data_IF_340561608265
#
_entry.id   IF_340561608265
#
_cell.length_a   1.000
_cell.length_b   1.000
_cell.length_c   1.000
_cell.angle_alpha   90.00
_cell.angle_beta   90.00
_cell.angle_gamma   90.00
#
_symmetry.space_group_name_H-M   'P 1'
#
loop_
_entity.id
_entity.type
_entity.pdbx_description
1 polymer ?
#
# COMPACT_ATOMS: atom_id res chain seq x y z
N UNK A 1 4.26 -12.62 11.36
CA UNK A 1 4.14 -11.56 12.02
C UNK A 1 2.89 -10.12 11.16
N UNK A 2 3.36 -10.61 9.86
CA UNK A 2 1.84 -9.59 9.14
C UNK A 2 0.06 -9.36 9.90
N UNK A 3 -0.10 -10.43 10.15
CA UNK A 3 -1.19 -10.78 10.27
C UNK A 3 -1.63 -9.90 11.59
N UNK A 4 -0.79 -9.53 12.52
CA UNK A 4 -0.55 -9.21 13.85
C UNK A 4 -0.83 -7.80 14.05
N UNK A 5 0.04 -7.20 12.49
CA UNK A 5 -0.27 -5.77 12.08
C UNK A 5 -1.69 -5.43 11.47
N UNK A 6 -1.80 -6.44 11.11
CA UNK A 6 -3.39 -6.07 10.09
C UNK A 6 -4.65 -5.93 11.20
N UNK A 7 -4.60 -7.07 11.93
CA UNK A 7 -5.48 -7.04 13.05
C UNK A 7 -5.30 -5.89 13.90
N UNK A 8 -4.44 -5.42 14.09
CA UNK A 8 -3.88 -3.89 15.12
C UNK A 8 -4.64 -2.93 14.34
N UNK A 9 -4.03 -2.73 12.99
CA UNK A 9 -4.75 -1.55 11.60
C UNK A 9 -6.28 -1.81 12.18
N UNK A 10 -6.48 -2.62 11.73
CA UNK A 10 -8.49 -2.18 11.31
C UNK A 10 -9.07 -2.62 12.64
N UNK A 11 -8.12 -2.49 14.29
CA UNK A 11 -8.72 -2.11 15.82
C UNK A 11 -8.86 -0.23 15.56
N UNK A 12 -8.01 0.39 14.69
CA UNK A 12 -7.82 2.03 15.24
C UNK A 12 -9.04 1.96 14.83
N UNK A 13 -9.42 4.06 15.80
CA UNK A 13 -10.44 4.18 15.37
C UNK A 13 -9.60 6.26 14.60
N UNK A 14 -10.38 6.48 14.24
CA UNK A 14 -10.01 8.00 13.35
C UNK A 14 -10.93 8.92 14.08
N UNK A 15 -10.90 10.07 14.31
CA UNK A 15 -11.55 10.83 14.36
C UNK A 15 -11.97 11.82 12.85
N UNK A 16 -13.18 12.50 12.83
CA UNK A 16 -13.50 13.68 11.49
C UNK A 16 -12.21 14.97 11.84
N UNK A 17 -12.07 15.13 10.30
CA UNK A 17 -12.64 14.84 9.07
C UNK A 17 -12.73 13.45 8.59
N UNK A 18 -12.21 12.01 9.08
CA UNK A 18 -11.94 10.76 8.40
C UNK A 18 -13.05 10.31 8.59
N UNK A 19 -13.95 10.17 7.55
CA UNK A 19 -15.38 9.16 7.69
C UNK A 19 -15.41 7.44 7.34
N UNK A 20 -14.34 7.44 6.44
CA UNK A 20 -13.79 5.89 6.15
C UNK A 20 -12.37 5.97 5.94
N UNK A 21 -12.55 4.53 6.97
CA UNK A 21 -10.88 3.64 6.63
C UNK A 21 -10.98 2.29 6.32
N UNK A 22 -9.78 2.69 4.72
CA UNK A 22 -9.96 0.79 4.05
C UNK A 22 -8.74 0.28 4.71
N UNK A 23 -8.76 -0.77 4.71
CA UNK A 23 -7.49 -1.72 5.49
C UNK A 23 -7.07 -3.05 3.80
N UNK A 24 -6.57 -2.55 2.92
CA UNK A 24 -6.35 -3.37 1.67
C UNK A 24 -5.68 -4.66 1.53
N UNK A 25 -4.94 -4.76 2.87
CA UNK A 25 -4.77 -6.40 3.58
C UNK A 25 -5.57 -6.66 4.48
N UNK A 26 -6.94 -6.29 4.39
CA UNK A 26 -8.18 -7.03 4.80
C UNK A 26 -8.64 -7.92 3.50
N UNK A 27 -9.03 -7.03 2.91
CA UNK A 27 -10.18 -7.16 1.90
C UNK A 27 -9.35 -7.56 0.11
N UNK A 28 -8.27 -7.36 0.55
CA UNK A 28 -7.42 -7.59 -1.18
C UNK A 28 -6.03 -8.14 -0.56
N UNK A 29 -5.97 -9.39 0.57
CA UNK A 29 -4.81 -9.82 1.38
C UNK A 29 -4.38 -11.38 0.27
N UNK A 30 -5.20 -11.68 -0.94
CA UNK A 30 -4.51 -12.52 -1.71
C UNK A 30 -3.55 -11.90 -2.74
N UNK A 31 -4.11 -10.84 -3.33
CA UNK A 31 -3.02 -9.98 -4.13
C UNK A 31 -1.69 -9.90 -3.08
N UNK A 32 -2.27 -9.57 -2.23
CA UNK A 32 -0.78 -8.30 -1.16
C UNK A 32 0.08 -9.48 -0.45
N UNK A 33 -0.20 -10.83 -0.36
CA UNK A 33 0.04 -12.52 -0.44
C UNK A 33 1.14 -12.84 -1.31
N UNK A 34 0.73 -13.27 -2.80
CA UNK A 34 1.21 -12.89 -3.87
C UNK A 34 2.05 -12.06 -4.36
N UNK A 35 1.99 -11.14 -4.43
CA UNK A 35 2.90 -9.34 -4.20
C UNK A 35 4.46 -10.00 -3.05
N UNK A 36 4.23 -10.46 -1.99
CA UNK A 36 5.22 -10.31 -0.80
C UNK A 36 5.97 -12.37 -1.04
N UNK A 37 5.27 -13.33 -1.62
CA UNK A 37 5.65 -14.43 -1.84
C UNK A 37 6.53 -14.26 -3.12
N UNK A 38 6.17 -13.33 -4.05
CA UNK A 38 6.79 -13.65 -5.25
C UNK A 38 7.93 -12.61 -5.54
N UNK A 39 7.96 -11.15 -4.91
CA UNK A 39 8.90 -10.12 -4.47
C UNK A 39 9.80 -9.82 -3.55
N UNK A 40 8.74 -10.36 -2.54
CA UNK A 40 9.44 -10.07 -0.95
C UNK A 40 10.49 -10.37 -0.69
N UNK A 41 11.03 -11.66 -1.00
CA UNK A 41 11.67 -12.76 -0.66
C UNK A 41 13.06 -12.37 -0.73
N UNK A 42 14.09 -13.07 -0.20
CA UNK A 42 15.51 -12.56 -0.66
C UNK A 42 16.27 -11.13 -0.06
N UNK A 43 17.35 -10.94 0.07
CA UNK A 43 17.88 -9.42 0.36
C UNK A 43 17.53 -8.34 -0.78
N UNK A 44 16.48 -7.49 -0.40
CA UNK A 44 17.01 -6.65 -1.31
C UNK A 44 17.87 -5.40 -0.57
N UNK A 45 18.42 -4.83 -2.05
CA UNK A 45 19.63 -3.93 -1.90
C UNK A 45 18.72 -2.16 -1.82
N UNK A 46 17.36 -1.95 -2.44
CA UNK A 46 16.97 -0.92 -2.29
C UNK A 46 15.12 -1.25 -1.89
N UNK A 47 14.83 -0.02 -1.31
CA UNK A 47 13.26 -0.40 -0.99
C UNK A 47 12.76 0.76 -1.25
N UNK A 48 12.35 1.29 -2.02
CA UNK A 48 10.84 2.47 -2.02
C UNK A 48 9.85 2.00 -1.38
N UNK A 49 9.36 3.49 -0.33
CA UNK A 49 9.00 3.25 0.43
C UNK A 49 7.74 4.67 0.26
N UNK A 50 6.43 4.32 0.10
CA UNK A 50 5.58 4.89 -0.65
C UNK A 50 4.19 5.53 1.55
N UNK A 51 3.93 6.22 1.47
CA UNK A 51 3.17 6.89 2.65
C UNK A 51 2.04 5.99 2.69
N UNK A 52 1.15 5.78 2.06
CA UNK A 52 0.12 5.37 2.10
C UNK A 52 -0.77 4.89 1.07
N UNK A 53 -1.65 3.94 0.76
CA UNK A 53 -2.43 3.65 -0.47
C UNK A 53 -3.12 4.97 -1.28
N UNK A 54 -3.24 5.05 -2.58
CA UNK A 54 -4.10 6.04 -3.41
C UNK A 54 -5.26 5.02 -3.96
N UNK A 55 -6.30 5.82 -3.97
CA UNK A 55 -8.27 5.10 -4.29
C UNK A 55 -7.95 4.35 -5.37
N UNK A 56 -7.14 4.11 -6.26
CA UNK A 56 -7.11 3.69 -7.59
C UNK A 56 -5.96 2.78 -7.48
N UNK A 57 -4.85 2.63 -6.56
CA UNK A 57 -3.81 2.00 -6.41
C UNK A 57 -4.15 0.76 -5.65
N UNK A 58 -2.84 0.50 -4.49
CA UNK A 58 -3.22 -0.19 -3.61
C UNK A 58 -4.80 -0.13 -2.76
N UNK A 59 -5.51 0.50 -2.43
CA UNK A 59 -6.83 0.65 -2.44
C UNK A 59 -7.74 -0.25 -3.17
N UNK A 60 -7.26 -0.55 -4.50
CA UNK A 60 -8.03 -1.44 -5.05
C UNK A 60 -7.74 -3.07 -5.60
N UNK A 61 -5.80 -3.19 -5.39
CA UNK A 61 -5.24 -4.26 -5.68
C UNK A 61 -4.48 -5.17 -4.73
N UNK A 62 -4.76 -4.41 -3.30
CA UNK A 62 -3.72 -4.78 -2.39
C UNK A 62 -1.99 -4.32 -2.44
N UNK A 63 -1.81 -4.34 -3.37
CA UNK A 63 -0.08 -3.91 -4.28
C UNK A 63 0.41 -2.84 -3.89
N UNK A 64 1.11 -2.02 -3.11
CA UNK A 64 1.78 -0.87 -3.14
C UNK A 64 1.91 -0.50 -4.52
N UNK A 65 1.78 1.30 -4.57
CA UNK A 65 1.76 1.19 -6.11
C UNK A 65 0.61 0.72 -6.90
N UNK A 66 -0.13 0.21 -7.02
CA UNK A 66 -0.61 -0.98 -7.48
C UNK A 66 -2.20 -0.48 -8.32
N UNK A 67 -1.20 -0.06 -9.54
CA UNK A 67 -2.03 0.76 -11.19
C UNK A 67 -2.22 -1.26 -11.55
N UNK A 68 -4.30 -1.29 -11.90
CA UNK A 68 -3.77 -2.50 -12.17
C UNK A 68 -3.23 -3.11 -13.67
N UNK A 69 -3.54 -2.39 -14.65
CA UNK A 69 -2.40 -3.07 -15.63
C UNK A 69 -0.90 -3.30 -14.89
N UNK A 70 -0.13 -2.64 -14.24
CA UNK A 70 0.61 -3.22 -13.76
C UNK A 70 1.18 -4.19 -13.13
N UNK A 71 0.11 -4.64 -12.18
CA UNK A 71 0.58 -5.30 -11.00
C UNK A 71 -0.30 -7.01 -11.95
N UNK A 72 -1.43 -6.66 -12.88
CA UNK A 72 -1.88 -7.38 -13.58
C UNK A 72 -1.09 -8.57 -14.47
N UNK A 73 -0.92 -7.36 -15.60
CA UNK A 73 -0.12 -7.01 -16.84
C UNK A 73 1.37 -7.47 -17.03
N UNK A 74 1.85 -6.42 -16.15
CA UNK A 74 3.40 -6.60 -16.20
C UNK A 74 4.07 -7.53 -14.72
N UNK A 75 3.47 -7.35 -13.35
CA UNK A 75 3.99 -8.73 -12.40
C UNK A 75 3.29 -9.75 -12.49
N UNK A 76 2.10 -10.03 -13.52
CA UNK A 76 1.08 -11.26 -13.37
C UNK A 76 0.29 -11.58 -11.98
N UNK A 77 -0.06 -10.59 -11.23
CA UNK A 77 -0.60 -10.87 -10.45
C UNK A 77 -1.92 -10.70 -10.79
N UNK A 78 -2.71 -11.02 -10.39
CA UNK A 78 -4.57 -11.19 -10.37
C UNK A 78 -4.81 -12.12 -9.24
N UNK A 79 -5.84 -12.01 -8.25
CA UNK A 79 -6.26 -12.04 -7.35
C UNK A 79 -7.74 -11.85 -7.27
N UNK A 80 -9.24 -12.80 -6.42
CA UNK A 80 -9.92 -11.98 -5.61
C UNK A 80 -9.80 -11.00 -4.68
N UNK A 81 -10.91 -9.93 -4.99
CA UNK A 81 -10.83 -8.65 -3.97
C UNK A 81 -12.17 -8.66 -3.39
N UNK A 82 -12.02 -8.37 -2.15
CA UNK A 82 -13.47 -8.47 -1.42
C UNK A 82 -13.80 -7.22 -0.97
N UNK A 83 -15.31 -6.58 -1.29
CA UNK A 83 -15.65 -5.62 -1.20
C UNK A 83 -15.47 -5.34 0.47
N UNK A 84 -15.01 -4.47 1.34
CA UNK A 84 -15.53 -4.26 2.68
C UNK A 84 -17.15 -3.98 3.01
N UNK A 85 -17.31 -4.07 4.27
CA UNK A 85 -18.80 -3.87 4.15
C UNK A 85 -19.19 -2.22 4.59
N UNK A 86 -18.61 -1.51 4.46
CA UNK A 86 -18.64 -0.22 4.74
C UNK A 86 -17.84 1.04 3.57
N UNK A 87 -18.24 0.78 2.50
CA UNK A 87 -17.68 1.43 1.06
C UNK A 87 -18.60 2.60 0.71
N UNK A 88 -17.54 3.72 0.85
CA UNK A 88 -17.77 5.15 0.61
C UNK A 88 -18.44 5.21 -0.67
N UNK A 89 -19.50 6.02 -0.78
CA UNK A 89 -20.15 5.61 -2.33
C UNK A 89 -19.24 6.14 -3.77
N UNK A 90 -18.68 7.14 -3.60
CA UNK A 90 -17.44 7.79 -4.10
C UNK A 90 -16.08 7.38 -4.44
N UNK A 91 -15.89 5.82 -3.61
CA UNK A 91 -14.88 5.03 -3.46
C UNK A 91 -14.66 3.79 -3.63
N UNK A 92 -15.58 3.19 -4.61
CA UNK A 92 -16.04 1.51 -4.14
C UNK A 92 -14.43 0.81 -4.16
N UNK A 93 -14.54 -0.72 -4.09
CA UNK A 93 -13.46 -1.56 -4.20
C UNK A 93 -14.07 -1.90 -5.68
N UNK A 94 -13.69 -2.10 -6.55
CA UNK A 94 -13.92 -2.57 -7.78
C UNK A 94 -12.63 -3.44 -7.96
N UNK A 95 -11.56 -3.67 -7.32
CA UNK A 95 -10.78 -4.68 -7.48
C UNK A 95 -9.95 -4.56 -8.97
N UNK A 96 -9.84 -5.75 -8.99
CA UNK A 96 -8.91 -5.26 -10.66
C UNK A 96 -9.76 -5.24 -11.82
N UNK A 97 -11.13 -4.95 -11.75
CA UNK A 97 -12.03 -4.58 -12.55
C UNK A 97 -12.22 -2.84 -12.51
N UNK A 98 -11.30 -2.24 -11.62
CA UNK A 98 -11.17 -0.64 -11.50
C UNK A 98 -10.53 -0.07 -13.12
N UNK A 99 -10.92 0.56 -13.55
CA UNK A 99 -10.92 1.32 -14.76
C UNK A 99 -10.11 2.72 -14.62
N UNK A 100 -9.98 2.81 -13.64
CA UNK A 100 -9.27 4.40 -13.20
C UNK A 100 -7.56 4.28 -12.41
N UNK A 101 -6.92 5.04 -13.32
CA UNK A 101 -5.74 4.80 -13.27
C UNK A 101 -5.25 5.78 -11.96
N UNK A 102 -4.02 4.74 -11.10
CA UNK A 102 -3.43 5.59 -9.89
C UNK A 102 -2.33 5.98 -10.70
N UNK A 103 -2.32 7.24 -10.77
CA UNK A 103 -0.75 8.39 -11.17
C UNK A 103 0.16 8.01 -10.39
N UNK A 104 0.19 7.78 -9.75
CA UNK A 104 1.83 7.36 -9.20
C UNK A 104 2.40 6.29 -9.12
N UNK A 105 1.25 5.24 -9.09
CA UNK A 105 1.81 4.07 -9.53
C UNK A 105 2.11 3.76 -11.27
N UNK A 106 1.05 4.67 -12.22
CA UNK A 106 1.37 4.04 -13.71
C UNK A 106 2.68 4.89 -13.47
N UNK A 107 3.34 5.83 -13.14
CA UNK A 107 4.84 6.71 -13.13
C UNK A 107 5.84 6.17 -12.49
N UNK A 108 5.27 5.41 -11.24
CA UNK A 108 6.67 4.60 -11.00
C UNK A 108 7.11 3.27 -11.79
N UNK A 109 5.93 2.16 -11.88
CA UNK A 109 5.83 1.33 -12.63
C UNK A 109 6.54 1.44 -14.20
N UNK A 110 5.51 2.42 -15.08
CA UNK A 110 6.03 2.86 -16.33
C UNK A 110 7.25 3.00 -16.47
N UNK A 111 7.96 3.67 -15.17
CA UNK A 111 9.88 4.13 -15.32
C UNK A 111 10.30 2.82 -15.02
N UNK A 112 9.88 1.91 -13.95
CA UNK A 112 10.76 0.91 -13.81
C UNK A 112 10.65 -0.44 -15.70
N UNK A 113 9.30 -0.50 -15.74
CA UNK A 113 9.38 -1.20 -16.73
C UNK A 113 10.25 -1.08 -17.87
N UNK A 114 10.23 0.79 -18.08
CA UNK A 114 11.10 0.68 -18.97
C UNK A 114 12.97 0.51 -18.76
N UNK A 115 13.19 0.72 -17.90
CA UNK A 115 14.18 0.26 -17.36
C UNK A 115 14.82 -0.78 -17.15
N UNK A 116 13.90 -1.97 -16.50
CA UNK A 116 14.41 -2.93 -16.19
C UNK A 116 13.79 -4.30 -17.32
N UNK A 117 12.43 -3.80 -17.69
CA UNK A 117 12.22 -4.81 -18.79
C UNK A 117 10.99 -5.86 -18.19
N UNK A 118 11.59 -6.59 -17.31
CA UNK A 118 10.93 -8.01 -16.39
C UNK A 118 11.07 -7.49 -15.10
N UNK A 119 9.25 -7.39 -14.29
CA UNK A 119 9.18 -7.52 -13.08
C UNK A 119 9.86 -8.27 -12.26
N UNK A 120 10.52 -9.17 -12.70
CA UNK A 120 11.80 -10.18 -11.71
C UNK A 120 12.99 -9.58 -11.62
N UNK A 121 13.55 -8.52 -13.12
CA UNK A 121 14.84 -8.18 -13.03
C UNK A 121 14.85 -7.10 -12.03
N UNK A 122 13.70 -6.32 -12.06
CA UNK A 122 13.68 -4.97 -10.61
C UNK A 122 13.70 -5.81 -9.44
N UNK A 123 12.68 -6.91 -8.91
CA UNK A 123 12.48 -6.93 -7.86
C UNK A 123 13.64 -8.29 -7.17
N UNK A 124 14.25 -8.65 -8.06
CA UNK A 124 15.85 -9.08 -7.80
C UNK A 124 16.68 -8.15 -6.57
N UNK A 125 16.46 -6.66 -6.52
CA UNK A 125 17.32 -6.39 -5.83
C UNK A 125 16.30 -4.87 -5.25
N UNK A 126 15.14 -5.10 -5.36
CA UNK A 126 14.56 -3.23 -4.78
C UNK A 126 13.31 -4.64 -4.17
N UNK A 127 12.74 -3.62 -3.60
CA UNK A 127 11.13 -3.82 -3.53
C UNK A 127 10.15 -2.72 -2.93
N UNK A 128 9.05 -2.61 -3.38
CA UNK A 128 8.01 -1.35 -3.50
C UNK A 128 7.16 -1.69 -2.14
N UNK A 129 7.48 -0.77 -0.77
CA UNK A 129 6.23 -1.14 -0.40
C UNK A 129 5.48 0.49 0.37
N UNK A 130 3.92 0.26 1.28
CA UNK A 130 3.84 1.52 2.04
C UNK A 130 3.79 1.60 3.33
N UNK A 131 4.78 2.84 3.58
CA UNK A 131 4.54 2.50 5.41
C UNK A 131 3.66 2.45 6.23
N UNK A 132 2.60 2.71 5.80
CA UNK A 132 0.85 2.77 6.19
C UNK A 132 -0.27 2.20 5.15
N UNK A 133 -0.63 1.18 5.59
CA UNK A 133 -1.76 0.54 4.62
C UNK A 133 -2.75 0.99 4.48
N UNK A 134 -2.89 1.96 5.45
CA UNK A 134 -4.26 2.18 5.33
C UNK A 134 -4.93 3.49 4.35
N UNK A 135 -5.64 3.81 4.02
CA UNK A 135 -6.43 4.71 3.13
C UNK A 135 -7.52 5.63 4.14
N UNK A 136 -7.28 6.55 4.44
CA UNK A 136 -8.24 7.67 5.02
C UNK A 136 -8.87 8.53 4.44
N UNK A 137 -10.57 8.04 4.21
CA UNK A 137 -11.21 9.01 3.02
C UNK A 137 -12.41 10.17 4.16
N UNK A 138 -12.42 11.28 3.31
CA UNK A 138 -13.24 12.19 4.28
C UNK A 138 -14.41 11.77 4.17
N UNK A 139 -15.96 12.54 4.28
CA UNK A 139 -17.60 12.41 3.60
C UNK A 139 -17.19 12.69 2.12
N UNK A 140 -16.33 13.78 1.64
CA UNK A 140 -16.05 14.07 0.58
C UNK A 140 -15.70 13.02 -0.37
N UNK A 141 -14.93 12.47 0.65
CA UNK A 141 -14.36 11.02 -0.56
C UNK A 141 -12.77 11.78 -0.91
N UNK A 142 -12.47 12.28 -0.22
CA UNK A 142 -11.08 13.33 -0.16
C UNK A 142 -9.79 12.50 0.23
N UNK A 143 -8.93 12.07 0.11
CA UNK A 143 -8.23 11.02 0.55
C UNK A 143 -7.02 11.93 1.29
N UNK A 144 -6.77 11.90 2.16
CA UNK A 144 -6.11 12.18 3.72
C UNK A 144 -4.71 11.24 3.47
N UNK A 145 -3.51 11.57 3.43
CA UNK A 145 -2.17 11.03 4.34
C UNK A 145 -2.00 11.05 5.62
N UNK A 146 -1.36 10.10 6.12
CA UNK A 146 -0.86 10.00 8.01
C UNK A 146 -0.71 11.00 8.79
N UNK A 147 0.22 12.04 8.36
CA UNK A 147 0.66 13.46 8.56
C UNK A 147 -0.24 14.60 8.76
N UNK A 148 -1.61 14.41 7.99
CA UNK A 148 -2.73 15.16 7.93
C UNK A 148 -3.18 14.51 9.37
N UNK A 149 -3.40 13.58 10.14
CA UNK A 149 -4.24 13.10 10.87
C UNK A 149 -3.87 14.00 12.37
N UNK A 150 -4.45 13.73 13.59
CA UNK A 150 -4.04 14.14 14.98
C UNK A 150 -2.95 13.46 15.46
N UNK A 151 -2.35 14.37 16.08
CA UNK A 151 -0.95 13.80 16.45
C UNK A 151 -0.92 12.29 17.48
N UNK A 152 -1.95 12.12 18.24
CA UNK A 152 -2.17 11.02 18.89
C UNK A 152 -2.60 9.80 17.96
N UNK A 153 -3.03 10.23 16.83
CA UNK A 153 -3.63 8.86 15.42
C UNK A 153 -2.45 8.62 14.75
N UNK A 154 -1.41 9.71 14.57
CA UNK A 154 0.19 9.52 14.41
C UNK A 154 0.71 7.98 14.85
N UNK A 155 0.84 8.80 15.86
CA UNK A 155 1.15 8.02 16.99
C UNK A 155 1.02 6.73 17.26
N UNK A 156 -0.77 6.31 17.06
CA UNK A 156 -1.25 4.99 17.37
C UNK A 156 -0.87 3.93 15.97
N UNK A 157 -0.60 4.58 14.47
CA UNK A 157 -0.08 3.97 13.62
C UNK A 157 1.11 3.80 13.70
N UNK A 158 2.70 4.35 14.01
CA UNK A 158 3.54 4.20 14.90
C UNK A 158 3.98 2.62 14.91
N UNK A 159 3.50 1.81 15.41
CA UNK A 159 4.04 0.61 15.98
C UNK A 159 3.32 -0.30 15.40
N UNK A 160 2.14 -0.49 15.16
CA UNK A 160 2.28 -1.52 13.47
C UNK A 160 2.72 -1.10 12.32
N UNK A 161 2.46 0.28 12.17
CA UNK A 161 3.48 0.32 10.66
C UNK A 161 4.89 -0.13 10.74
N UNK A 162 5.55 0.20 11.73
CA UNK A 162 6.89 0.34 11.61
C UNK A 162 6.94 -2.06 11.76
N UNK A 163 6.29 -2.14 12.41
CA UNK A 163 6.15 -4.07 12.04
C UNK A 163 5.84 -3.81 10.84
N UNK A 164 5.53 -3.64 9.96
CA UNK A 164 5.04 -3.78 9.07
C UNK A 164 6.67 -3.94 8.04
N UNK A 165 7.29 -3.06 8.37
CA UNK A 165 9.03 -2.44 7.33
C UNK A 165 9.56 -3.64 7.56
N UNK A 166 10.44 -4.37 6.55
CA UNK A 166 11.33 -5.22 6.70
C UNK A 166 12.60 -5.23 7.84
N UNK A 167 13.03 -5.97 8.55
CA UNK A 167 13.92 -5.86 9.60
C UNK A 167 15.37 -5.75 8.43
N UNK A 168 15.62 -4.35 8.53
CA UNK A 168 16.95 -4.17 7.76
C UNK A 168 17.97 -3.02 8.46
N UNK A 169 19.01 -3.80 8.40
CA UNK A 169 20.09 -3.04 9.25
C UNK A 169 20.39 -1.30 8.80
N UNK A 170 19.93 -1.30 7.92
CA UNK A 170 19.36 0.28 7.39
C UNK A 170 18.81 1.01 7.58
N UNK A 171 17.99 0.63 8.78
CA UNK A 171 16.60 1.64 9.43
C UNK A 171 17.19 2.83 10.05
N UNK A 172 18.91 2.63 9.99
CA UNK A 172 19.66 4.16 10.16
C UNK A 172 19.74 4.94 8.78
N UNK A 173 19.43 4.77 7.96
CA UNK A 173 19.46 5.95 6.83
C UNK A 173 18.67 7.04 6.39
N UNK A 174 17.50 6.22 7.17
CA UNK A 174 15.94 7.00 6.65
C UNK A 174 15.81 7.98 8.08
N UNK A 175 16.58 8.24 9.12
CA UNK A 175 16.44 9.26 10.29
C UNK A 175 17.42 10.57 9.43
N UNK A 176 18.40 10.50 8.46
CA UNK A 176 19.09 11.73 8.35
C UNK A 176 18.66 12.63 7.19
N UNK A 177 17.87 12.56 6.68
CA UNK A 177 16.77 13.52 5.40
C UNK A 177 15.40 13.99 6.43
N UNK A 178 15.97 14.29 7.43
CA UNK A 178 15.30 15.68 8.33
C UNK A 178 15.96 16.37 8.98
N UNK A 179 16.45 16.77 8.52
CA UNK A 179 17.03 18.49 8.56
C UNK A 179 16.91 19.67 7.31
#
# INVERSE_FOLDING_TARGET
MLFRSRDELEALRFAPPVAHVYNPLQYAWEAHAAYLTRYGQGHKKIMFLGMNPGPFGMMQTGVPFGEVSAVRDWMGIEAPVQAPPHQHPKRPIDGFACTRSEVSGRRLWGWIGRRFGHADDFFAQAIVINYCPLVFLEASGKNRTPVQLPAAEQRALEAPCDRQLPRSEERRVGKECRS
#
